data_IF_289458792551
#
_entry.id   IF_289458792551
#
_cell.length_a   1.000
_cell.length_b   1.000
_cell.length_c   1.000
_cell.angle_alpha   90.00
_cell.angle_beta   90.00
_cell.angle_gamma   90.00
#
_symmetry.space_group_name_H-M   'P 1'
#
loop_
_entity.id
_entity.type
_entity.pdbx_description
1 polymer ?
#
# COMPACT_ATOMS: atom_id res chain seq x y z
N UNK A 1 11.51 -35.86 -44.00
CA UNK A 1 11.17 -34.43 -44.88
C UNK A 1 10.36 -33.52 -43.98
N UNK A 2 10.13 -32.66 -43.72
CA UNK A 2 9.93 -31.50 -43.51
C UNK A 2 9.26 -31.30 -42.34
N UNK A 3 8.64 -30.75 -41.07
CA UNK A 3 9.37 -29.12 -40.80
C UNK A 3 9.00 -29.04 -39.47
N UNK A 4 10.14 -28.47 -38.78
CA UNK A 4 10.48 -27.78 -37.67
C UNK A 4 9.46 -26.51 -37.27
N UNK A 5 8.90 -26.25 -36.25
CA UNK A 5 8.03 -25.04 -36.39
C UNK A 5 8.28 -24.74 -34.56
N UNK A 6 10.14 -24.27 -34.22
CA UNK A 6 10.33 -23.42 -33.25
C UNK A 6 9.59 -22.22 -32.63
N UNK A 7 9.00 -22.11 -31.28
CA UNK A 7 7.85 -20.40 -30.61
C UNK A 7 9.20 -20.48 -29.83
N UNK A 8 9.83 -19.95 -29.87
CA UNK A 8 10.93 -19.05 -29.41
C UNK A 8 10.12 -17.91 -29.46
N UNK A 9 10.68 -16.89 -28.61
CA UNK A 9 10.29 -15.32 -28.40
C UNK A 9 9.05 -15.37 -27.49
N UNK A 10 9.38 -13.76 -26.13
CA UNK A 10 10.65 -13.35 -25.73
C UNK A 10 10.30 -13.15 -24.19
N UNK A 11 11.26 -13.64 -23.42
CA UNK A 11 11.53 -12.84 -22.10
C UNK A 11 12.10 -11.53 -22.18
N UNK A 12 11.77 -10.33 -22.35
CA UNK A 12 11.95 -9.17 -22.05
C UNK A 12 12.82 -9.19 -20.50
N UNK A 13 13.83 -9.49 -20.41
CA UNK A 13 14.52 -8.81 -19.23
C UNK A 13 14.19 -7.34 -18.95
N UNK A 14 13.87 -7.00 -18.38
CA UNK A 14 14.17 -5.56 -18.16
C UNK A 14 15.59 -5.67 -16.88
N UNK A 15 16.38 -5.43 -17.92
CA UNK A 15 17.74 -5.13 -17.33
C UNK A 15 17.62 -3.79 -16.39
N UNK A 16 17.62 -3.55 -15.23
CA UNK A 16 17.78 -2.76 -14.48
C UNK A 16 19.00 -2.82 -14.51
N UNK A 17 19.79 -1.14 -14.50
CA UNK A 17 21.48 -1.08 -13.92
C UNK A 17 21.31 -0.34 -12.87
N UNK A 18 21.61 -1.64 -11.96
CA UNK A 18 22.21 -1.27 -10.80
C UNK A 18 23.44 -1.07 -10.71
N UNK A 19 23.98 0.80 -10.98
CA UNK A 19 25.35 1.06 -10.80
C UNK A 19 25.57 0.73 -9.28
N UNK A 20 26.56 0.17 -8.92
CA UNK A 20 27.12 -0.11 -7.47
C UNK A 20 27.71 1.35 -6.62
N UNK A 21 27.22 2.04 -6.02
CA UNK A 21 27.71 2.99 -4.93
C UNK A 21 28.64 2.43 -4.36
N UNK A 22 29.92 2.89 -5.13
CA UNK A 22 31.14 3.06 -3.98
C UNK A 22 31.04 3.34 -2.91
N UNK A 23 31.63 2.75 -2.01
CA UNK A 23 31.82 3.74 -0.49
C UNK A 23 33.11 4.62 -0.16
N UNK A 24 32.81 5.54 -0.38
CA UNK A 24 33.44 7.16 0.12
C UNK A 24 33.96 6.63 1.57
N UNK A 25 35.25 6.40 1.90
CA UNK A 25 36.24 6.10 3.27
C UNK A 25 36.07 7.96 3.56
N UNK A 26 34.70 8.56 4.14
CA UNK A 26 34.80 9.48 5.42
C UNK A 26 33.39 9.49 6.18
N UNK A 27 33.47 9.07 7.22
CA UNK A 27 32.63 8.91 8.33
C UNK A 27 31.78 9.68 8.40
N UNK A 28 31.20 10.64 7.86
CA UNK A 28 29.92 11.52 7.78
C UNK A 28 29.10 10.87 7.65
N UNK A 29 27.83 10.74 8.12
CA UNK A 29 26.47 10.48 7.73
C UNK A 29 25.84 11.33 6.91
N UNK A 30 25.71 10.90 5.59
CA UNK A 30 25.20 11.29 4.75
C UNK A 30 23.54 10.73 4.91
N UNK A 31 23.32 12.01 4.63
CA UNK A 31 21.11 11.69 4.93
C UNK A 31 20.81 11.91 3.46
N UNK A 32 21.32 10.54 3.06
CA UNK A 32 20.76 10.17 1.30
C UNK A 32 19.64 10.19 1.47
N UNK A 33 18.64 11.31 1.24
CA UNK A 33 17.65 11.41 0.88
C UNK A 33 17.31 9.99 -0.13
N UNK A 34 16.56 8.76 0.72
CA UNK A 34 16.47 7.76 -0.49
C UNK A 34 15.47 7.99 -1.25
N UNK A 35 15.71 7.72 -2.82
CA UNK A 35 15.20 7.77 -3.73
C UNK A 35 13.63 7.08 -3.32
N UNK A 36 12.76 7.65 -3.74
CA UNK A 36 11.73 7.35 -3.70
C UNK A 36 11.44 6.02 -4.44
N UNK A 37 10.65 4.75 -3.84
CA UNK A 37 11.21 3.57 -4.40
C UNK A 37 9.68 3.45 -5.90
N UNK A 38 10.11 2.51 -6.75
CA UNK A 38 9.87 2.56 -7.47
C UNK A 38 8.17 2.63 -7.73
N UNK A 39 6.90 1.86 -6.53
CA UNK A 39 6.26 1.69 -6.41
C UNK A 39 5.31 3.34 -6.15
N UNK A 40 5.87 3.51 -5.61
CA UNK A 40 5.15 5.54 -5.49
C UNK A 40 5.28 6.38 -6.27
N UNK A 41 6.02 5.67 -7.34
CA UNK A 41 5.98 6.44 -8.96
C UNK A 41 5.20 5.49 -9.72
N UNK A 42 4.91 4.62 -9.20
CA UNK A 42 3.43 4.00 -10.10
C UNK A 42 2.24 4.46 -9.52
N UNK A 43 2.22 4.14 -8.15
CA UNK A 43 1.52 4.97 -7.40
C UNK A 43 0.85 6.30 -8.22
N UNK A 44 1.59 7.33 -8.31
CA UNK A 44 1.54 9.01 -8.47
C UNK A 44 0.97 8.87 -10.26
N UNK A 45 1.61 7.64 -10.88
CA UNK A 45 0.84 7.94 -12.44
C UNK A 45 -0.30 6.98 -12.19
N UNK A 46 -0.85 6.46 -11.24
CA UNK A 46 -1.87 5.39 -11.17
C UNK A 46 -1.84 4.30 -11.94
N UNK A 47 -0.65 3.87 -11.96
CA UNK A 47 -0.61 2.42 -12.40
C UNK A 47 -0.79 1.50 -11.37
N UNK A 48 -1.49 1.41 -10.36
CA UNK A 48 -2.13 0.76 -9.15
C UNK A 48 -1.88 -1.16 -9.28
N UNK A 49 -1.88 -1.83 -10.40
CA UNK A 49 -1.86 -2.99 -10.35
C UNK A 49 -0.13 -2.97 -10.32
N UNK A 50 0.18 -2.25 -11.12
CA UNK A 50 2.03 -2.22 -11.68
C UNK A 50 2.84 -2.07 -10.17
N UNK A 51 2.00 -1.27 -9.39
CA UNK A 51 2.88 -1.14 -8.07
C UNK A 51 2.56 -2.18 -7.27
N UNK A 52 1.19 -3.07 -7.02
CA UNK A 52 0.71 -4.05 -6.18
C UNK A 52 1.66 -5.45 -6.50
N UNK A 53 2.39 -5.28 -8.09
CA UNK A 53 2.60 -6.58 -8.71
C UNK A 53 4.35 -6.61 -8.07
N UNK A 54 4.70 -4.68 -8.15
CA UNK A 54 6.23 -4.84 -7.57
C UNK A 54 6.22 -5.01 -6.45
N UNK A 55 5.48 -4.45 -5.17
CA UNK A 55 5.74 -4.97 -3.92
C UNK A 55 5.36 -6.45 -3.81
N UNK A 56 4.69 -6.37 -4.11
CA UNK A 56 4.60 -8.39 -4.21
C UNK A 56 5.62 -9.24 -4.37
N UNK A 57 5.97 -8.98 -5.55
CA UNK A 57 7.69 -9.44 -5.98
C UNK A 57 8.45 -9.44 -4.78
N UNK A 58 8.75 -7.89 -4.47
CA UNK A 58 9.90 -7.25 -2.79
C UNK A 58 9.68 -8.20 -1.77
N UNK A 59 8.60 -7.61 -1.42
CA UNK A 59 7.85 -9.23 -0.05
C UNK A 59 8.15 -10.59 -0.14
N UNK A 60 8.16 -11.00 -1.49
CA UNK A 60 8.44 -12.38 -2.11
C UNK A 60 10.17 -12.69 -2.06
N UNK A 61 10.85 -12.15 -2.75
CA UNK A 61 12.23 -11.77 -3.08
C UNK A 61 12.99 -11.36 -1.66
N UNK A 62 12.53 -10.26 -1.02
CA UNK A 62 13.97 -10.02 0.25
C UNK A 62 12.40 -10.17 1.39
N UNK A 63 13.92 -11.06 2.42
CA UNK A 63 13.12 -11.17 3.55
C UNK A 63 13.44 -10.13 4.64
N UNK A 64 14.08 -9.11 4.08
CA UNK A 64 14.25 -7.75 4.85
C UNK A 64 13.20 -7.16 5.04
N UNK A 65 12.41 -6.80 4.66
CA UNK A 65 11.19 -5.77 4.12
C UNK A 65 10.30 -5.56 5.17
N UNK A 66 9.45 -4.71 5.68
CA UNK A 66 9.02 -4.46 6.49
C UNK A 66 7.34 -4.77 5.98
N UNK A 67 7.12 -6.46 6.12
CA UNK A 67 6.19 -6.72 5.37
C UNK A 67 4.89 -6.03 6.12
N UNK A 68 4.76 -5.78 7.07
CA UNK A 68 3.54 -4.60 7.14
C UNK A 68 3.43 -3.52 6.72
N UNK A 69 4.06 -2.44 6.08
CA UNK A 69 3.81 -1.46 5.68
C UNK A 69 3.77 -1.98 4.29
N UNK A 70 4.16 -3.03 3.72
CA UNK A 70 4.13 -3.30 2.32
C UNK A 70 2.82 -3.95 2.07
N UNK A 71 2.17 -4.74 2.68
CA UNK A 71 1.09 -5.29 2.98
C UNK A 71 0.20 -4.05 2.68
N UNK A 72 0.19 -3.28 3.42
CA UNK A 72 -0.93 -1.91 3.85
C UNK A 72 -0.83 -1.66 2.47
N UNK A 73 0.19 -0.97 1.65
CA UNK A 73 0.62 -0.54 0.28
C UNK A 73 -0.53 -1.51 -0.29
N UNK A 74 0.02 -2.86 -0.51
CA UNK A 74 -0.70 -3.65 -1.87
C UNK A 74 -2.16 -4.08 -1.56
N UNK A 75 -2.51 -3.63 -0.24
CA UNK A 75 -3.78 -3.18 0.17
C UNK A 75 -4.74 -2.33 -0.62
N UNK A 76 -4.12 -1.08 -0.15
CA UNK A 76 -4.62 -0.10 -0.61
C UNK A 76 -4.30 0.44 -1.88
N UNK A 77 -3.11 -0.37 -3.11
CA UNK A 77 -3.45 -0.45 -4.73
C UNK A 77 -4.86 -0.93 -5.02
N UNK A 78 -5.29 -2.11 -4.42
CA UNK A 78 -6.25 -3.02 -4.39
C UNK A 78 -7.43 -2.38 -4.42
N UNK A 79 -7.60 -1.29 -3.82
CA UNK A 79 -8.69 -0.14 -2.89
C UNK A 79 -8.87 0.10 -4.17
N UNK A 80 -7.73 1.23 -4.61
CA UNK A 80 -7.67 1.88 -5.76
C UNK A 80 -8.24 1.67 -6.92
N UNK A 81 -7.94 0.28 -7.03
CA UNK A 81 -8.68 -0.55 -8.41
C UNK A 81 -9.79 -0.86 -8.29
N UNK A 82 -10.65 -0.77 -7.02
CA UNK A 82 -11.84 -1.26 -6.31
C UNK A 82 -12.00 -3.16 -6.19
N UNK A 83 -11.01 -3.54 -6.39
CA UNK A 83 -10.86 -5.20 -5.97
C UNK A 83 -10.78 -5.12 -4.50
N UNK A 84 -12.12 -4.81 -3.69
CA UNK A 84 -12.02 -5.10 -2.59
C UNK A 84 -11.96 -6.57 -1.77
N UNK A 85 -12.47 -7.44 -2.78
CA UNK A 85 -11.96 -8.79 -1.74
C UNK A 85 -10.25 -8.51 -1.66
N UNK A 86 -9.52 -8.51 -2.95
CA UNK A 86 -8.19 -8.74 -2.50
C UNK A 86 -6.98 -7.54 -2.14
N UNK A 87 -8.23 -6.09 -1.75
CA UNK A 87 -7.87 -5.12 -0.91
C UNK A 87 -7.81 -5.82 0.49
N UNK A 88 -9.21 -5.99 0.90
CA UNK A 88 -9.50 -6.66 2.08
C UNK A 88 -8.41 -7.30 2.49
N UNK A 89 -8.16 -8.78 1.55
CA UNK A 89 -7.21 -10.07 1.92
C UNK A 89 -5.85 -9.75 1.93
N UNK A 90 -5.18 -8.26 1.28
CA UNK A 90 -3.58 -7.75 1.37
C UNK A 90 -3.60 -6.85 2.88
N UNK A 91 -4.76 -5.99 3.32
CA UNK A 91 -4.88 -5.38 4.25
C UNK A 91 -4.73 -5.95 5.48
N UNK A 92 -5.45 -7.48 5.68
CA UNK A 92 -5.59 -8.39 6.81
C UNK A 92 -4.11 -8.99 7.08
N UNK A 93 -3.62 -9.25 5.83
CA UNK A 93 -1.86 -9.51 5.58
C UNK A 93 -1.13 -8.78 6.95
N UNK A 94 -1.40 -7.69 6.09
CA UNK A 94 -0.53 -6.28 6.85
C UNK A 94 -0.59 -6.57 8.47
N UNK A 95 -1.46 -6.87 9.06
CA UNK A 95 -1.34 -7.29 10.60
C UNK A 95 -1.20 -8.20 10.95
N UNK A 96 -0.98 -9.61 10.04
CA UNK A 96 -0.44 -10.60 10.80
C UNK A 96 0.40 -10.05 11.61
N UNK A 97 0.63 -10.81 13.06
CA UNK A 97 1.13 -11.17 13.91
C UNK A 97 1.59 -9.56 14.71
N UNK A 98 0.90 -8.83 14.51
CA UNK A 98 0.79 -7.40 14.98
C UNK A 98 -0.35 -7.33 16.12
N UNK A 99 0.44 -6.52 17.40
CA UNK A 99 -0.80 -6.57 18.71
C UNK A 99 -1.53 -5.34 18.30
N UNK A 100 -3.13 -5.29 18.46
CA UNK A 100 -4.41 -4.35 18.52
C UNK A 100 -3.59 -3.06 19.59
N UNK A 101 -2.83 -3.73 20.78
CA UNK A 101 -2.72 -2.62 21.68
C UNK A 101 -1.56 -1.97 21.61
N UNK A 102 -0.63 -2.36 20.20
CA UNK A 102 0.15 -1.63 20.05
C UNK A 102 0.25 0.22 19.69
N UNK A 103 -0.71 0.39 19.24
CA UNK A 103 -1.22 1.46 18.53
C UNK A 103 -2.61 1.45 17.92
N UNK A 104 -3.63 1.71 19.64
CA UNK A 104 -5.18 1.99 19.07
C UNK A 104 -5.67 3.21 18.26
N UNK A 105 -4.81 4.19 17.69
CA UNK A 105 -5.48 5.04 16.75
C UNK A 105 -5.21 4.39 15.56
N UNK A 106 -3.79 3.45 14.93
CA UNK A 106 -3.43 2.77 13.75
C UNK A 106 -4.42 2.27 13.77
N UNK A 107 -5.41 0.99 14.52
CA UNK A 107 -5.92 -0.09 14.32
C UNK A 107 -7.71 0.77 14.37
N UNK A 108 -7.82 1.82 14.92
CA UNK A 108 -9.20 2.42 14.19
C UNK A 108 -8.99 3.25 12.71
N UNK A 109 -8.06 3.26 12.55
CA UNK A 109 -7.76 3.87 10.93
C UNK A 109 -7.72 2.44 9.89
N UNK A 110 -6.93 1.55 10.56
CA UNK A 110 -7.06 -0.12 9.72
C UNK A 110 -8.63 -0.49 9.89
N UNK A 111 -9.68 -0.64 10.51
CA UNK A 111 -11.07 -1.07 11.17
C UNK A 111 -11.55 0.15 10.30
N UNK A 112 -11.23 1.17 10.49
CA UNK A 112 -12.13 2.06 9.81
C UNK A 112 -12.18 1.65 8.19
N UNK A 113 -10.87 1.78 7.76
CA UNK A 113 -10.57 1.33 5.92
C UNK A 113 -11.28 -0.01 5.76
N UNK A 114 -11.36 -0.78 6.54
CA UNK A 114 -11.95 -2.36 5.92
C UNK A 114 -13.22 -2.22 6.02
N UNK A 115 -13.90 -1.63 7.00
CA UNK A 115 -15.48 -1.74 6.78
C UNK A 115 -15.84 -0.55 5.78
N UNK A 116 -15.25 0.19 4.92
CA UNK A 116 -15.55 1.28 3.95
C UNK A 116 -15.08 -0.11 2.72
N UNK A 117 -14.22 -0.59 2.83
CA UNK A 117 -14.29 -1.64 1.86
C UNK A 117 -14.99 -3.45 1.79
N UNK A 118 -15.43 -2.83 3.00
CA UNK A 118 -16.69 -4.44 3.10
C UNK A 118 -18.34 -3.67 2.78
N UNK A 119 -18.49 -2.44 2.81
CA UNK A 119 -19.63 -1.90 2.76
C UNK A 119 -20.39 -1.69 3.57
N UNK A 120 -19.74 -1.63 4.86
CA UNK A 120 -20.55 -1.40 6.31
C UNK A 120 -20.16 0.00 6.73
N UNK A 121 -20.91 0.71 6.49
CA UNK A 121 -21.21 2.44 6.65
C UNK A 121 -21.77 2.50 8.34
N UNK A 122 -22.17 1.88 9.03
CA UNK A 122 -22.45 1.72 10.45
C UNK A 122 -20.98 1.56 10.96
N UNK A 123 -20.50 0.48 10.56
CA UNK A 123 -18.83 -0.28 11.44
C UNK A 123 -18.35 1.51 11.55
N UNK A 124 -18.10 1.88 9.94
CA UNK A 124 -17.15 2.95 9.54
C UNK A 124 -17.77 4.43 10.04
N UNK A 125 -19.10 4.62 10.53
CA UNK A 125 -19.13 5.56 11.63
C UNK A 125 -18.42 5.49 12.61
N UNK A 126 -18.89 4.46 13.55
CA UNK A 126 -17.67 4.32 14.62
C UNK A 126 -16.50 3.82 14.59
N UNK A 127 -15.79 3.69 14.14
CA UNK A 127 -14.18 3.85 13.77
C UNK A 127 -14.07 5.42 13.22
N UNK A 128 -14.70 6.10 12.65
CA UNK A 128 -14.54 7.27 11.79
C UNK A 128 -14.93 7.99 12.91
N UNK A 129 -15.90 7.90 14.04
CA UNK A 129 -16.23 8.64 15.32
C UNK A 129 -15.10 8.75 16.26
N UNK A 130 -14.37 7.50 16.56
CA UNK A 130 -13.09 6.96 17.63
C UNK A 130 -12.04 7.72 17.20
N UNK A 131 -11.82 7.92 15.87
CA UNK A 131 -10.56 8.49 15.87
C UNK A 131 -10.50 10.06 15.61
N UNK A 132 -11.94 10.65 14.79
CA UNK A 132 -12.28 12.24 14.72
C UNK A 132 -12.16 12.80 15.83
N UNK A 133 -12.21 11.84 17.59
CA UNK A 133 -12.68 12.75 18.82
C UNK A 133 -11.21 12.97 19.35
N UNK A 134 -10.10 11.79 19.04
CA UNK A 134 -8.98 12.45 19.86
C UNK A 134 -7.86 11.31 19.33
N UNK A 135 -7.89 11.84 18.13
CA UNK A 135 -6.86 11.59 17.25
C UNK A 135 -5.38 12.18 17.63
N UNK A 136 -4.19 11.79 17.47
CA UNK A 136 -2.83 12.78 18.01
C UNK A 136 -2.56 13.68 16.26
N UNK A 137 -1.98 14.40 16.26
CA UNK A 137 -1.53 15.35 15.00
C UNK A 137 -0.79 14.11 14.19
N UNK A 138 0.13 13.02 14.32
CA UNK A 138 0.38 12.03 13.68
C UNK A 138 -0.47 11.76 12.92
N UNK A 139 -1.92 11.35 13.71
CA UNK A 139 -3.14 10.89 13.18
C UNK A 139 -3.78 11.30 12.22
N UNK A 140 -3.89 12.91 12.15
CA UNK A 140 -4.65 13.74 11.64
C UNK A 140 -4.99 13.50 10.32
N UNK A 141 -3.92 13.15 9.26
CA UNK A 141 -4.41 12.70 7.75
C UNK A 141 -4.96 11.47 7.67
N UNK A 142 -5.18 10.04 9.02
CA UNK A 142 -5.91 9.25 8.88
C UNK A 142 -7.43 9.50 8.82
N UNK A 143 -7.54 10.00 10.04
CA UNK A 143 -8.86 11.08 11.22
C UNK A 143 -9.63 11.67 9.47
N UNK A 144 -8.84 12.57 8.82
CA UNK A 144 -9.19 12.76 7.49
C UNK A 144 -9.94 12.14 6.63
N UNK A 145 -8.65 11.16 6.42
CA UNK A 145 -9.48 10.25 5.41
C UNK A 145 -10.52 9.36 5.66
N UNK A 146 -10.45 8.88 7.14
CA UNK A 146 -12.33 8.08 7.37
C UNK A 146 -13.13 9.01 7.35
N UNK A 147 -12.94 10.20 7.58
CA UNK A 147 -14.16 11.51 7.52
C UNK A 147 -14.37 11.34 5.72
N UNK A 148 -13.62 11.73 5.04
CA UNK A 148 -13.82 11.62 3.73
C UNK A 148 -14.42 10.23 3.46
N UNK A 149 -14.09 8.83 3.38
CA UNK A 149 -14.89 7.69 3.12
C UNK A 149 -16.32 7.74 3.82
N UNK A 150 -16.67 8.09 4.89
CA UNK A 150 -17.58 8.34 5.16
C UNK A 150 -18.30 8.87 4.99
N UNK A 151 -18.44 10.31 4.22
CA UNK A 151 -19.11 11.60 3.49
C UNK A 151 -19.11 11.26 1.57
N UNK A 152 -18.24 10.13 1.51
CA UNK A 152 -18.32 10.18 -0.14
C UNK A 152 -18.44 8.08 -0.28
N UNK A 153 -19.26 8.03 1.22
CA UNK A 153 -19.36 6.20 0.87
C UNK A 153 -19.95 5.45 -0.39
N UNK A 154 -20.87 6.36 -1.36
CA UNK A 154 -21.25 5.25 -2.85
C UNK A 154 -19.92 5.68 -3.53
N UNK A 155 -18.86 6.42 -3.37
CA UNK A 155 -17.62 5.89 -4.30
C UNK A 155 -16.40 5.25 -4.00
N UNK A 156 -15.58 4.81 -5.29
CA UNK A 156 -15.23 3.77 -5.09
C UNK A 156 -13.89 4.65 -3.98
N UNK A 157 -13.25 3.51 -3.51
CA UNK A 157 -12.07 3.79 -2.24
C UNK A 157 -11.39 5.24 -2.85
N UNK A 158 -10.41 4.73 -3.97
CA UNK A 158 -9.26 5.94 -4.01
C UNK A 158 -9.89 7.33 -4.58
N UNK A 159 -11.31 7.40 -4.91
CA UNK A 159 -12.05 8.96 -5.32
C UNK A 159 -12.90 9.24 -3.50
N UNK A 160 -13.15 8.28 -2.65
CA UNK A 160 -13.49 8.24 -1.69
C UNK A 160 -12.92 8.66 -0.43
N UNK A 161 -11.63 8.37 -0.76
CA UNK A 161 -10.03 8.92 0.33
C UNK A 161 -9.69 10.59 0.21
N UNK A 162 -9.99 10.55 -1.10
CA UNK A 162 -9.19 12.12 -1.34
C UNK A 162 -9.56 13.06 -0.59
N UNK A 163 -9.32 14.10 -0.02
CA UNK A 163 -9.94 15.14 1.14
C UNK A 163 -9.08 16.66 0.76
N UNK A 164 -8.25 16.52 -0.17
CA UNK A 164 -7.61 17.86 -0.70
C UNK A 164 -8.16 18.47 -1.42
#
# INVERSE_FOLDING_TARGET
>A
MKAVSTYLILLLCFQTNLKAQESNENGVAVNSKKDPELWMSLEENSQFLEAASYLLYKVQSDSTRNKHADYWHIGRMYGYLNDYEKAIFYLSKSTENINPNDDEQWWWYFYGTITFLERDKEALLKYMTKLNIGHTQYYEPNAKTLVSLYKNFEKGYREASLWK
#
